data_IF_479146320673
#
_entry.id   IF_479146320673
#
_cell.length_a   1.000
_cell.length_b   1.000
_cell.length_c   1.000
_cell.angle_alpha   90.00
_cell.angle_beta   90.00
_cell.angle_gamma   90.00
#
_symmetry.space_group_name_H-M   'P 1'
#
loop_
_entity.id
_entity.type
_entity.pdbx_description
1 polymer ?
#
# COMPACT_ATOMS: atom_id res chain seq x y z
N UNK A 1 -4.31 -31.62 43.98
CA UNK A 1 -3.57 -31.89 42.61
C UNK A 1 -3.62 -30.80 41.38
N UNK A 2 -2.46 -29.95 41.51
CA UNK A 2 -2.40 -28.97 40.84
C UNK A 2 -1.72 -29.11 39.65
N UNK A 3 -3.19 -29.17 38.16
CA UNK A 3 -2.17 -29.29 36.93
C UNK A 3 -1.55 -28.19 36.81
N UNK A 4 -0.50 -28.70 36.20
CA UNK A 4 0.97 -27.57 35.27
C UNK A 4 0.24 -27.26 34.10
N UNK A 5 -0.51 -25.88 34.07
CA UNK A 5 -0.82 -24.96 33.03
C UNK A 5 0.62 -24.95 32.28
N UNK A 6 0.55 -25.86 31.31
CA UNK A 6 1.92 -26.47 29.88
C UNK A 6 1.96 -24.77 29.06
N UNK A 7 3.19 -24.20 29.57
CA UNK A 7 3.65 -22.82 29.23
C UNK A 7 2.72 -23.08 27.77
N UNK A 8 2.05 -22.58 26.88
CA UNK A 8 2.04 -21.96 25.26
C UNK A 8 3.27 -21.36 25.09
N UNK A 9 4.05 -22.21 24.75
CA UNK A 9 5.62 -21.49 24.09
C UNK A 9 4.95 -20.35 22.86
N UNK A 10 4.68 -18.78 24.05
CA UNK A 10 4.61 -18.01 23.00
C UNK A 10 5.33 -17.59 21.52
N UNK A 11 4.67 -17.86 20.35
CA UNK A 11 5.90 -17.42 19.40
C UNK A 11 6.45 -16.12 19.47
N UNK A 12 7.70 -15.39 19.38
CA UNK A 12 7.98 -14.35 18.78
C UNK A 12 8.52 -13.51 17.72
N UNK A 13 8.79 -12.38 17.23
CA UNK A 13 9.19 -12.24 16.15
C UNK A 13 9.49 -10.55 16.44
N UNK A 14 10.69 -10.63 15.92
CA UNK A 14 11.59 -8.97 15.79
C UNK A 14 10.94 -8.60 14.28
N UNK A 15 10.31 -7.37 15.03
CA UNK A 15 9.85 -6.52 14.14
C UNK A 15 10.36 -5.51 13.29
N UNK A 16 11.34 -5.14 12.76
CA UNK A 16 12.53 -4.40 12.15
C UNK A 16 11.89 -3.62 11.34
N UNK A 17 11.62 -2.07 11.52
CA UNK A 17 10.72 -0.98 10.44
C UNK A 17 11.53 0.15 10.57
N UNK A 18 11.54 0.96 9.83
CA UNK A 18 11.90 2.53 9.18
C UNK A 18 11.72 3.05 10.84
N UNK A 19 12.19 4.46 11.15
CA UNK A 19 11.69 5.22 12.05
C UNK A 19 10.83 6.11 11.58
N UNK A 20 9.75 6.42 12.44
CA UNK A 20 8.43 7.30 12.01
C UNK A 20 7.55 6.47 11.21
N UNK A 21 7.39 5.02 11.15
CA UNK A 21 6.44 4.22 10.64
C UNK A 21 4.93 4.30 11.77
N UNK A 22 5.48 4.89 12.68
CA UNK A 22 3.88 5.60 13.17
C UNK A 22 3.33 6.81 13.53
N UNK A 23 3.83 7.40 12.58
CA UNK A 23 3.69 8.49 12.60
C UNK A 23 2.70 9.08 12.14
N UNK A 24 1.41 9.52 12.39
CA UNK A 24 0.42 9.83 12.05
C UNK A 24 0.01 10.82 11.07
N UNK A 25 1.00 11.88 10.82
CA UNK A 25 1.44 12.85 9.81
C UNK A 25 2.33 12.37 9.08
N UNK A 26 2.64 11.38 8.53
CA UNK A 26 3.08 10.49 7.57
C UNK A 26 2.47 9.53 7.01
N UNK A 27 1.54 9.48 7.19
CA UNK A 27 0.55 7.59 6.57
C UNK A 27 1.32 7.21 5.22
N UNK A 28 1.65 6.27 4.77
CA UNK A 28 1.82 5.38 3.55
C UNK A 28 1.41 4.43 3.76
N UNK A 29 1.13 3.14 2.82
CA UNK A 29 0.03 2.51 2.71
C UNK A 29 1.20 0.84 3.43
N UNK A 30 2.69 1.64 3.17
CA UNK A 30 3.41 0.49 3.85
C UNK A 30 3.57 0.65 5.53
N UNK A 31 3.51 2.31 6.08
CA UNK A 31 3.45 2.72 7.50
C UNK A 31 2.38 1.66 8.17
N UNK A 32 1.06 2.24 7.34
CA UNK A 32 -0.44 2.00 7.75
C UNK A 32 -0.17 0.09 8.12
N UNK A 33 0.05 -0.74 6.77
CA UNK A 33 0.32 -2.01 7.01
C UNK A 33 1.05 -2.64 8.25
N UNK A 34 1.93 -1.73 8.28
CA UNK A 34 3.21 -2.41 9.38
C UNK A 34 2.66 -2.32 10.67
N UNK A 35 1.99 -1.27 11.13
CA UNK A 35 1.07 -0.95 12.21
C UNK A 35 0.23 -1.91 12.31
N UNK A 36 -0.76 -2.16 11.84
CA UNK A 36 -1.31 -3.23 11.60
C UNK A 36 -0.75 -4.82 11.72
N UNK A 37 0.32 -4.98 11.46
CA UNK A 37 1.11 -6.29 11.19
C UNK A 37 1.56 -6.51 13.01
N UNK A 38 2.01 -5.10 13.77
CA UNK A 38 2.82 -5.47 14.97
C UNK A 38 1.91 -5.50 15.71
N UNK A 39 0.23 -4.39 15.44
CA UNK A 39 -0.80 -4.51 16.63
C UNK A 39 -1.34 -6.22 16.58
N UNK A 40 -2.12 -6.61 15.16
CA UNK A 40 -2.37 -7.77 14.91
C UNK A 40 -1.78 -9.26 15.21
N UNK A 41 -0.53 -9.03 15.44
CA UNK A 41 0.12 -10.73 15.55
C UNK A 41 0.22 -10.11 17.32
N UNK A 42 0.44 -8.66 17.58
CA UNK A 42 0.45 -8.50 19.42
C UNK A 42 -0.86 -9.39 19.67
N UNK A 43 -2.05 -9.42 19.26
CA UNK A 43 -3.68 -9.30 19.91
C UNK A 43 -3.59 -11.17 19.04
N UNK A 44 -3.05 -11.74 18.34
CA UNK A 44 -2.90 -12.89 17.91
C UNK A 44 -2.22 -13.77 18.95
N UNK A 45 -1.50 -13.15 19.88
CA UNK A 45 -0.53 -13.90 21.11
C UNK A 45 0.47 -13.69 20.63
N UNK A 46 1.48 -13.27 19.92
CA UNK A 46 2.92 -12.98 19.36
C UNK A 46 3.46 -12.18 20.83
N UNK A 47 4.81 -12.57 21.33
CA UNK A 47 5.74 -11.24 21.84
C UNK A 47 6.24 -10.97 20.34
N UNK A 48 5.70 -9.16 20.25
CA UNK A 48 6.13 -8.49 19.03
C UNK A 48 7.31 -7.62 19.58
N UNK A 49 8.56 -7.68 19.11
CA UNK A 49 9.78 -6.70 19.72
C UNK A 49 9.83 -5.91 18.35
N UNK A 50 9.75 -4.78 18.61
CA UNK A 50 9.43 -3.71 17.90
C UNK A 50 10.75 -3.05 17.51
N UNK A 51 11.96 -2.83 16.83
CA UNK A 51 13.02 -2.30 16.60
C UNK A 51 12.65 -1.12 15.46
N UNK A 52 12.86 0.58 15.62
CA UNK A 52 12.99 0.77 14.65
C UNK A 52 14.98 1.63 14.11
N UNK A 53 14.68 1.74 12.73
CA UNK A 53 15.91 2.03 12.11
C UNK A 53 16.09 3.30 11.87
N UNK A 54 16.79 4.14 12.27
CA UNK A 54 16.66 5.52 11.34
C UNK A 54 17.61 5.78 10.50
N UNK A 55 17.24 6.66 9.70
CA UNK A 55 17.93 6.95 8.38
C UNK A 55 16.95 7.00 7.11
N UNK A 56 17.59 7.74 5.97
CA UNK A 56 16.67 7.82 4.84
C UNK A 56 16.89 6.63 3.91
N UNK A 57 15.64 5.62 4.46
CA UNK A 57 15.72 4.79 3.33
C UNK A 57 14.52 5.11 2.33
N UNK A 58 15.07 4.14 1.27
CA UNK A 58 15.62 2.97 1.13
C UNK A 58 17.46 3.61 0.22
N UNK A 59 17.97 4.61 0.77
CA UNK A 59 19.16 5.57 0.54
C UNK A 59 19.94 5.39 1.62
N UNK A 60 20.27 4.87 2.81
CA UNK A 60 20.89 4.52 4.08
C UNK A 60 22.45 4.90 3.83
N UNK A 61 22.22 6.46 4.44
CA UNK A 61 23.96 6.65 5.19
C UNK A 61 24.77 5.64 5.57
N UNK A 62 25.99 6.00 6.20
CA UNK A 62 26.86 5.14 6.68
C UNK A 62 26.16 4.82 8.22
N UNK A 63 26.15 5.96 8.90
CA UNK A 63 25.37 5.79 10.31
C UNK A 63 23.91 4.65 10.14
N UNK A 64 23.40 4.85 9.46
CA UNK A 64 21.76 3.95 9.61
C UNK A 64 22.39 2.61 8.97
N UNK A 65 23.07 2.33 7.84
CA UNK A 65 23.85 1.30 7.95
C UNK A 65 24.62 0.15 9.19
N UNK A 66 25.27 1.04 10.04
CA UNK A 66 26.11 0.73 11.20
C UNK A 66 25.15 0.48 12.05
N UNK A 67 24.14 1.37 12.68
CA UNK A 67 23.08 0.81 13.36
C UNK A 67 22.08 -0.31 12.59
N UNK A 68 21.59 -0.20 11.94
CA UNK A 68 21.44 -1.62 11.29
C UNK A 68 22.12 -3.03 11.43
N UNK A 69 23.29 -2.55 11.37
CA UNK A 69 24.53 -3.82 11.85
C UNK A 69 24.25 -4.54 13.29
N UNK A 70 24.52 -3.05 14.06
CA UNK A 70 24.22 -3.23 15.49
C UNK A 70 23.21 -3.74 16.27
N UNK A 71 22.33 -3.67 15.16
CA UNK A 71 20.81 -4.87 16.14
C UNK A 71 20.48 -5.55 15.21
N UNK A 72 20.84 -6.25 14.24
CA UNK A 72 21.28 -7.64 13.58
C UNK A 72 21.92 -8.34 14.56
N UNK A 73 23.03 -7.84 14.84
CA UNK A 73 23.98 -8.44 15.66
C UNK A 73 23.80 -8.84 17.20
N UNK A 74 22.88 -7.19 17.77
CA UNK A 74 22.31 -7.71 19.30
C UNK A 74 20.61 -8.97 19.26
N UNK A 75 19.94 -9.46 18.06
CA UNK A 75 19.25 -10.53 18.02
C UNK A 75 19.64 -12.14 18.09
N UNK A 76 19.19 -12.71 18.97
CA UNK A 76 20.18 -14.09 19.45
C UNK A 76 19.66 -14.85 18.32
N UNK A 77 20.34 -16.36 18.28
CA UNK A 77 20.23 -17.07 17.23
C UNK A 77 19.05 -17.49 17.27
N UNK A 78 18.44 -18.38 16.01
CA UNK A 78 17.10 -18.80 16.03
C UNK A 78 15.56 -18.09 16.43
N UNK A 79 16.00 -17.15 16.39
CA UNK A 79 15.30 -15.89 16.54
C UNK A 79 14.00 -15.94 15.37
N UNK A 80 13.01 -15.53 15.00
CA UNK A 80 12.43 -14.90 13.94
C UNK A 80 12.58 -13.41 14.21
N UNK A 81 13.03 -13.30 12.51
CA UNK A 81 13.07 -11.47 12.18
C UNK A 81 11.62 -11.31 11.32
N UNK A 82 10.81 -10.48 11.17
CA UNK A 82 10.27 -9.48 10.19
C UNK A 82 10.45 -8.32 10.39
N UNK A 83 11.35 -7.75 9.12
CA UNK A 83 12.17 -6.44 8.29
C UNK A 83 11.37 -6.13 6.84
N UNK A 84 11.25 -4.76 7.32
CA UNK A 84 10.42 -3.80 6.29
C UNK A 84 11.29 -4.31 4.91
N UNK A 85 11.00 -4.20 3.53
CA UNK A 85 11.69 -4.47 2.56
C UNK A 85 12.43 -2.88 1.91
N UNK A 86 12.29 -1.57 2.84
CA UNK A 86 12.29 -0.80 2.44
C UNK A 86 13.59 -0.20 3.48
N UNK A 87 13.84 -1.19 4.43
CA UNK A 87 15.34 -1.52 4.92
C UNK A 87 16.13 -2.66 4.53
N UNK A 88 15.35 -3.77 3.87
CA UNK A 88 15.83 -4.90 4.27
C UNK A 88 17.10 -4.80 2.58
N UNK A 89 15.84 -4.33 1.70
CA UNK A 89 16.53 -4.28 0.19
C UNK A 89 17.77 -3.65 -0.02
N UNK A 90 18.48 -2.36 0.51
CA UNK A 90 19.36 -1.67 -0.05
C UNK A 90 20.52 -2.42 1.04
N UNK A 91 19.82 -3.39 2.42
CA UNK A 91 21.13 -3.56 2.97
C UNK A 91 21.89 -4.65 3.22
N UNK A 92 21.97 -5.53 1.91
CA UNK A 92 22.41 -7.02 1.69
C UNK A 92 24.19 -7.17 3.22
N UNK A 93 25.07 -5.88 2.76
CA UNK A 93 26.34 -6.27 3.55
C UNK A 93 26.04 -6.28 5.26
N UNK A 94 24.96 -5.79 5.38
CA UNK A 94 24.40 -6.10 7.01
C UNK A 94 23.21 -7.18 7.73
N UNK A 95 23.01 -7.65 6.29
CA UNK A 95 21.98 -8.95 6.83
C UNK A 95 22.24 -10.02 6.81
N UNK A 96 23.02 -10.19 5.71
CA UNK A 96 23.60 -11.84 4.67
C UNK A 96 24.36 -12.64 5.93
N UNK A 97 25.35 -11.00 7.10
CA UNK A 97 25.87 -12.21 8.60
C UNK A 97 24.88 -13.37 9.17
N UNK A 98 23.89 -12.61 8.99
CA UNK A 98 22.67 -12.93 10.18
C UNK A 98 21.94 -14.51 9.50
N UNK A 99 22.28 -14.43 7.97
CA UNK A 99 20.98 -15.38 7.43
C UNK A 99 20.84 -16.95 8.07
N UNK A 100 22.12 -17.10 8.33
CA UNK A 100 22.89 -18.75 8.47
C UNK A 100 21.82 -18.67 9.98
N UNK A 101 22.04 -17.81 11.02
CA UNK A 101 21.86 -17.70 12.40
C UNK A 101 20.05 -17.36 13.05
N UNK A 102 19.53 -16.30 12.25
CA UNK A 102 17.91 -16.41 11.98
C UNK A 102 17.18 -16.53 11.16
N UNK A 103 15.81 -16.78 11.90
CA UNK A 103 14.84 -16.71 10.61
C UNK A 103 14.21 -15.48 10.15
N UNK A 104 15.34 -14.92 9.09
CA UNK A 104 14.65 -13.61 8.04
C UNK A 104 13.76 -13.37 7.41
N UNK A 105 12.34 -13.39 7.82
CA UNK A 105 10.98 -12.73 6.26
C UNK A 105 11.57 -11.08 6.29
N UNK A 106 11.27 -10.92 4.78
CA UNK A 106 11.37 -9.76 4.01
C UNK A 106 9.84 -9.29 3.89
N UNK A 107 9.49 -8.27 4.61
CA UNK A 107 7.90 -7.56 3.94
C UNK A 107 8.25 -6.79 2.94
N UNK A 108 7.93 -7.10 1.24
CA UNK A 108 7.95 -6.46 0.65
C UNK A 108 6.95 -5.60 0.52
N UNK A 109 6.25 -3.92 0.66
CA UNK A 109 6.12 -3.73 0.08
C UNK A 109 5.54 -3.17 -1.43
N UNK A 110 6.91 -2.55 -1.93
CA UNK A 110 7.25 -2.64 -3.29
C UNK A 110 8.68 -2.61 -3.48
N UNK A 111 8.66 -3.77 -4.64
CA UNK A 111 10.27 -4.22 -5.33
C UNK A 111 10.62 -2.91 -6.06
N UNK A 112 12.30 -2.83 -5.46
CA UNK A 112 12.76 -1.47 -5.88
C UNK A 112 12.65 -1.42 -7.86
N UNK A 113 12.25 -2.84 -7.98
CA UNK A 113 12.75 -2.73 -9.64
C UNK A 113 10.97 -2.26 -10.25
N UNK A 114 10.22 -1.94 -9.48
CA UNK A 114 9.11 -1.40 -10.09
C UNK A 114 8.66 0.18 -9.19
N UNK A 115 9.29 0.92 -8.50
CA UNK A 115 9.58 2.20 -7.75
C UNK A 115 9.85 2.97 -9.24
N UNK A 116 8.46 4.24 -9.59
CA UNK A 116 9.38 4.67 -10.44
C UNK A 116 10.13 5.93 -10.31
N UNK A 117 9.96 6.38 -8.90
CA UNK A 117 10.82 7.43 -8.19
C UNK A 117 12.20 6.83 -7.60
N UNK A 118 12.75 5.69 -7.39
CA UNK A 118 13.81 5.61 -7.47
C UNK A 118 15.05 5.71 -8.47
N UNK A 119 16.04 6.76 -8.51
CA UNK A 119 16.75 6.68 -9.45
C UNK A 119 17.40 5.12 -9.30
N UNK A 120 17.38 4.64 -10.47
CA UNK A 120 17.61 3.33 -11.18
C UNK A 120 19.06 2.98 -10.59
N UNK A 121 19.39 2.93 -9.34
CA UNK A 121 20.78 2.43 -8.60
C UNK A 121 20.48 0.59 -8.92
N UNK A 122 21.69 0.02 -10.00
CA UNK A 122 21.86 -1.06 -10.36
C UNK A 122 22.60 -1.85 -8.80
N UNK A 123 23.03 -1.12 -8.20
CA UNK A 123 23.22 -1.56 -6.89
C UNK A 123 22.22 -2.12 -5.73
N UNK A 124 21.33 -1.43 -5.23
CA UNK A 124 20.55 -1.02 -4.61
C UNK A 124 19.55 -2.89 -4.92
N UNK A 125 19.36 -2.84 -6.46
CA UNK A 125 18.56 -4.02 -6.86
C UNK A 125 19.24 -5.42 -7.27
N UNK A 126 20.65 -4.87 -6.90
CA UNK A 126 21.41 -6.34 -7.18
C UNK A 126 21.15 -6.27 -5.41
N UNK A 127 21.78 -5.62 -4.49
CA UNK A 127 21.34 -6.04 -2.98
C UNK A 127 19.70 -6.73 -2.88
N UNK A 128 18.89 -5.81 -3.19
CA UNK A 128 17.27 -6.58 -2.75
C UNK A 128 17.11 -8.04 -3.34
N UNK A 129 17.93 -8.35 -4.54
CA UNK A 129 17.68 -9.51 -5.30
C UNK A 129 18.96 -10.84 -4.03
N UNK A 130 19.62 -10.03 -3.27
CA UNK A 130 20.69 -11.22 -2.61
C UNK A 130 20.01 -11.47 -1.27
N UNK A 131 19.53 -10.79 -0.85
CA UNK A 131 18.88 -10.15 0.25
C UNK A 131 17.80 -11.00 0.09
N UNK A 132 16.66 -11.25 -0.95
CA UNK A 132 15.72 -11.94 -1.25
C UNK A 132 15.72 -13.56 -1.36
N UNK A 133 17.01 -13.44 -1.77
CA UNK A 133 17.39 -15.13 -2.20
C UNK A 133 18.21 -15.68 -0.54
N UNK A 134 18.55 -15.18 0.24
CA UNK A 134 19.21 -15.80 1.64
C UNK A 134 17.85 -15.24 2.77
N UNK A 135 16.90 -14.94 2.33
CA UNK A 135 15.62 -14.84 3.51
C UNK A 135 15.33 -15.98 3.58
N UNK A 136 14.58 -16.48 4.71
CA UNK A 136 13.86 -17.56 4.84
C UNK A 136 12.53 -17.36 3.99
N UNK A 137 11.63 -16.20 4.31
CA UNK A 137 10.55 -16.21 3.30
C UNK A 137 10.79 -14.82 3.07
N UNK A 138 9.52 -14.18 1.85
CA UNK A 138 9.53 -13.09 1.47
C UNK A 138 8.02 -12.68 1.34
N UNK A 139 7.38 -11.26 2.01
CA UNK A 139 5.96 -11.54 2.17
C UNK A 139 5.62 -10.88 1.32
N UNK A 140 4.45 -10.70 0.46
CA UNK A 140 4.29 -9.39 -0.60
C UNK A 140 2.46 -9.19 -0.62
N UNK A 141 2.37 -8.02 -0.62
CA UNK A 141 0.92 -7.38 -0.69
C UNK A 141 -0.07 -7.93 -1.99
N UNK A 142 0.50 -8.64 -2.74
CA UNK A 142 -0.55 -9.30 -4.13
C UNK A 142 -0.15 -10.20 -4.63
N UNK A 143 -0.92 -11.08 -5.56
CA UNK A 143 -0.29 -11.83 -6.57
C UNK A 143 0.02 -10.99 -7.44
N UNK A 144 0.01 -10.15 -7.85
CA UNK A 144 0.89 -9.63 -8.88
C UNK A 144 1.95 -9.43 -8.65
N UNK A 145 2.25 -8.48 -7.14
CA UNK A 145 4.10 -8.64 -6.57
C UNK A 145 5.00 -10.07 -6.65
N UNK A 146 4.18 -11.09 -6.22
CA UNK A 146 4.44 -12.13 -5.86
C UNK A 146 5.05 -12.16 -7.23
N UNK A 147 4.29 -12.60 -8.30
CA UNK A 147 4.53 -12.68 -10.09
C UNK A 147 5.60 -11.69 -9.80
N UNK A 148 5.76 -11.02 -9.66
CA UNK A 148 6.70 -9.82 -10.02
C UNK A 148 8.42 -10.70 -9.64
N UNK A 149 8.43 -10.31 -8.47
CA UNK A 149 9.27 -11.20 -7.45
C UNK A 149 10.07 -12.42 -8.35
N UNK A 150 9.01 -13.66 -8.08
CA UNK A 150 9.72 -14.48 -9.13
C UNK A 150 10.26 -14.83 -10.54
N UNK A 151 9.56 -13.52 -11.21
CA UNK A 151 9.97 -13.66 -12.36
C UNK A 151 11.17 -12.92 -12.45
N UNK A 152 11.61 -12.04 -11.62
CA UNK A 152 12.92 -11.01 -11.29
C UNK A 152 14.14 -11.32 -10.77
N UNK A 153 14.07 -12.37 -9.87
CA UNK A 153 14.62 -12.40 -8.69
C UNK A 153 15.25 -14.04 -8.59
N UNK A 154 14.54 -14.87 -9.29
CA UNK A 154 13.94 -16.11 -9.31
C UNK A 154 14.63 -16.63 -7.64
N UNK A 155 13.51 -16.63 -7.44
CA UNK A 155 13.84 -17.30 -5.42
C UNK A 155 12.73 -18.51 -5.85
N UNK A 156 12.18 -19.30 -4.85
CA UNK A 156 11.95 -20.54 -4.54
C UNK A 156 10.65 -19.91 -4.50
N UNK A 157 9.61 -20.69 -5.48
CA UNK A 157 8.13 -20.24 -5.35
C UNK A 157 7.37 -20.53 -4.30
N UNK A 158 8.03 -21.76 -3.05
CA UNK A 158 7.31 -21.80 -2.08
C UNK A 158 7.69 -20.73 -1.28
N UNK A 159 8.94 -20.31 -1.16
CA UNK A 159 9.84 -18.79 0.22
C UNK A 159 8.54 -18.10 0.22
N UNK A 160 7.78 -17.42 -0.82
CA UNK A 160 7.14 -16.02 -0.94
C UNK A 160 5.56 -16.51 -0.94
N UNK A 161 5.37 -15.56 0.25
CA UNK A 161 3.71 -15.51 0.41
C UNK A 161 3.36 -14.62 0.30
N UNK A 162 1.47 -14.10 0.21
CA UNK A 162 0.87 -13.13 -0.40
C UNK A 162 0.38 -13.05 1.01
N UNK A 163 0.39 -11.85 1.67
CA UNK A 163 -0.57 -11.56 2.26
C UNK A 163 -1.57 -9.92 2.06
N UNK A 164 -2.58 -10.14 2.01
CA UNK A 164 -3.22 -8.60 1.33
C UNK A 164 -3.38 -7.64 1.75
N UNK A 165 -3.66 -6.20 2.12
CA UNK A 165 -3.91 -5.72 3.07
C UNK A 165 -5.57 -6.04 3.52
N UNK A 166 -5.72 -6.27 4.73
CA UNK A 166 -7.17 -6.05 5.32
C UNK A 166 -7.94 -4.74 4.93
N UNK A 167 -8.88 -4.67 5.20
CA UNK A 167 -9.46 -2.76 5.35
C UNK A 167 -10.98 -2.87 6.74
N UNK A 168 -10.97 -1.88 7.38
CA UNK A 168 -11.49 -1.85 8.34
C UNK A 168 -13.16 -1.41 8.14
N UNK A 169 -14.10 -2.50 8.59
CA UNK A 169 -15.68 -2.19 8.45
C UNK A 169 -15.75 -0.75 9.02
N UNK A 170 -16.52 -0.62 7.69
CA UNK A 170 -17.39 1.22 8.16
C UNK A 170 -18.61 0.73 8.32
N UNK A 171 -19.25 1.59 9.23
CA UNK A 171 -20.55 1.44 9.81
C UNK A 171 -21.36 1.53 9.11
N UNK A 172 -21.05 2.45 8.22
CA UNK A 172 -22.18 3.68 7.22
C UNK A 172 -21.98 3.90 5.89
N UNK A 173 -23.09 3.15 4.91
CA UNK A 173 -22.17 3.67 3.80
C UNK A 173 -22.72 4.72 2.98
N UNK A 174 -21.42 5.18 1.95
CA UNK A 174 -21.05 6.32 1.62
C UNK A 174 -22.78 7.28 0.85
N UNK A 175 -22.77 8.53 1.34
CA UNK A 175 -24.06 9.40 0.97
C UNK A 175 -23.28 10.38 -0.21
N UNK A 176 -23.18 9.90 -1.11
CA UNK A 176 -22.81 10.74 -2.17
C UNK A 176 -22.81 12.33 -2.65
N UNK A 177 -21.84 13.20 -2.85
CA UNK A 177 -22.25 14.25 -2.99
C UNK A 177 -21.91 14.00 -4.47
N UNK A 178 -22.96 14.49 -6.05
CA UNK A 178 -22.51 13.59 -7.18
C UNK A 178 -21.55 15.05 -7.61
N UNK A 179 -20.75 14.56 -8.28
CA UNK A 179 -19.71 15.16 -8.57
C UNK A 179 -18.73 15.31 -7.87
N UNK A 180 -18.71 15.18 -6.73
CA UNK A 180 -17.17 15.11 -5.67
C UNK A 180 -16.29 14.00 -6.17
N UNK A 181 -15.19 14.06 -6.59
CA UNK A 181 -14.36 12.96 -6.63
C UNK A 181 -13.30 13.27 -5.75
N UNK A 182 -12.35 12.10 -5.17
CA UNK A 182 -11.58 12.16 -4.82
C UNK A 182 -9.93 11.10 -5.05
N UNK A 183 -9.36 11.52 -4.85
CA UNK A 183 -7.60 10.90 -5.30
C UNK A 183 -6.67 10.51 -3.96
N UNK A 184 -7.02 9.51 -3.17
CA UNK A 184 -6.54 9.35 -1.55
C UNK A 184 -4.73 8.62 -2.28
N UNK A 185 -3.60 9.43 -1.68
CA UNK A 185 -2.19 9.17 -1.88
C UNK A 185 -1.29 10.39 -1.19
N UNK A 186 0.16 9.35 -1.09
CA UNK A 186 1.15 10.88 -1.35
C UNK A 186 1.13 10.94 -2.32
N UNK A 187 1.15 12.66 -2.74
CA UNK A 187 1.74 13.42 -3.80
C UNK A 187 2.98 13.47 -4.42
N UNK A 188 2.82 12.60 -5.24
CA UNK A 188 3.85 12.33 -6.11
C UNK A 188 3.65 11.32 -7.64
N UNK A 189 4.58 11.69 -8.45
CA UNK A 189 4.17 11.16 -10.02
C UNK A 189 4.12 9.61 -10.04
N UNK A 190 4.27 8.40 -9.22
CA UNK A 190 3.79 7.33 -9.18
C UNK A 190 2.36 7.34 -9.23
N UNK A 191 1.94 8.26 -8.00
CA UNK A 191 0.48 8.12 -8.08
C UNK A 191 -0.59 8.88 -9.31
N UNK A 192 0.16 9.58 -10.30
CA UNK A 192 -0.88 10.23 -11.42
C UNK A 192 -1.29 11.31 -11.19
N UNK A 193 -1.57 12.15 -9.90
CA UNK A 193 -2.26 13.02 -9.34
C UNK A 193 -2.02 13.94 -10.78
N UNK A 194 -1.45 14.17 -11.36
CA UNK A 194 -1.09 15.26 -12.87
C UNK A 194 -1.92 14.38 -14.10
N UNK A 195 -1.86 13.26 -14.07
CA UNK A 195 -3.17 12.61 -14.99
C UNK A 195 -4.22 12.62 -14.88
N UNK A 196 -4.71 12.97 -13.37
CA UNK A 196 -6.19 13.27 -13.26
C UNK A 196 -6.48 14.83 -13.26
N UNK A 197 -5.36 15.79 -12.97
CA UNK A 197 -5.95 16.88 -12.99
C UNK A 197 -5.83 17.26 -14.89
N UNK A 198 -5.04 16.57 -15.83
CA UNK A 198 -5.11 16.77 -17.25
C UNK A 198 -6.34 16.57 -17.93
N UNK A 199 -6.54 14.85 -17.01
CA UNK A 199 -8.29 14.68 -17.65
C UNK A 199 -9.00 15.45 -17.08
N UNK A 200 -9.25 16.13 -15.91
CA UNK A 200 -10.59 16.77 -15.84
C UNK A 200 -10.62 18.23 -16.35
N UNK A 201 -9.26 18.67 -17.30
CA UNK A 201 -9.25 19.54 -17.69
C UNK A 201 -10.11 19.27 -19.24
N UNK A 202 -10.17 18.68 -19.84
CA UNK A 202 -11.21 18.01 -21.16
C UNK A 202 -12.85 17.90 -20.33
N UNK A 203 -12.82 18.46 -19.15
CA UNK A 203 -14.24 17.77 -18.40
C UNK A 203 -14.54 19.40 -17.94
N UNK A 204 -14.24 20.48 -18.65
CA UNK A 204 -14.25 21.65 -18.02
C UNK A 204 -15.55 22.05 -17.92
N UNK A 205 -16.91 21.88 -18.91
CA UNK A 205 -18.14 22.03 -18.96
C UNK A 205 -18.66 21.18 -17.75
N UNK A 206 -18.00 20.00 -17.52
CA UNK A 206 -18.80 19.44 -16.49
C UNK A 206 -18.95 20.01 -14.96
N UNK A 207 -20.10 19.55 -14.21
CA UNK A 207 -20.44 19.89 -12.50
C UNK A 207 -19.52 18.83 -11.81
N UNK A 208 -18.38 19.07 -11.37
CA UNK A 208 -17.62 18.18 -11.08
C UNK A 208 -16.80 19.23 -9.85
N UNK A 209 -15.73 18.47 -8.43
CA UNK A 209 -15.34 18.85 -7.47
C UNK A 209 -13.89 17.56 -7.08
N UNK A 210 -13.01 18.07 -6.91
CA UNK A 210 -11.90 17.10 -6.83
C UNK A 210 -11.02 17.01 -5.43
N UNK A 211 -10.97 16.14 -4.50
CA UNK A 211 -10.07 16.56 -3.07
C UNK A 211 -8.78 15.50 -3.67
N UNK A 212 -7.64 16.05 -3.56
CA UNK A 212 -6.73 14.93 -3.71
C UNK A 212 -5.71 15.10 -2.31
N UNK A 213 -6.08 13.72 -1.85
CA UNK A 213 -5.85 14.03 -0.25
C UNK A 213 -4.60 13.37 -0.11
N UNK A 214 -3.99 13.63 0.95
CA UNK A 214 -2.05 12.61 0.78
C UNK A 214 -1.37 13.96 1.30
N UNK A 215 -0.02 13.30 1.84
CA UNK A 215 1.20 14.26 2.25
C UNK A 215 1.70 14.32 1.16
N UNK A 216 2.04 15.54 0.90
CA UNK A 216 2.85 17.05 -0.31
C UNK A 216 4.23 17.14 -0.37
N UNK A 217 5.21 16.28 0.83
CA UNK A 217 6.70 16.84 1.58
C UNK A 217 7.19 16.00 0.69
N UNK A 218 6.94 14.59 -0.30
CA UNK A 218 8.53 13.83 -0.24
C UNK A 218 8.25 13.86 -1.82
N UNK A 219 7.69 14.81 -2.39
CA UNK A 219 7.88 15.20 -4.04
C UNK A 219 7.63 16.52 -4.42
N UNK A 220 8.65 17.41 -3.92
CA UNK A 220 8.25 19.33 -3.73
C UNK A 220 8.16 19.17 -4.91
N UNK A 221 8.43 18.86 -5.53
CA UNK A 221 9.15 19.71 -7.27
C UNK A 221 8.01 19.56 -7.96
N UNK A 222 7.03 17.81 -7.93
CA UNK A 222 6.03 17.47 -8.34
C UNK A 222 4.84 18.66 -7.51
N UNK A 223 4.50 18.50 -6.44
CA UNK A 223 3.69 19.25 -5.94
C UNK A 223 3.62 20.60 -6.33
N UNK A 224 4.58 21.11 -6.57
CA UNK A 224 4.62 22.55 -6.92
C UNK A 224 4.50 22.63 -8.49
N UNK A 225 4.88 22.05 -9.09
CA UNK A 225 4.29 21.34 -10.71
C UNK A 225 2.41 21.40 -10.69
N UNK A 226 2.45 20.92 -9.76
CA UNK A 226 1.00 20.36 -9.84
C UNK A 226 -0.45 21.21 -9.39
N UNK A 227 0.63 22.21 -8.54
CA UNK A 227 -0.01 23.53 -8.26
C UNK A 227 0.05 24.34 -9.18
N UNK A 228 0.98 25.04 -9.77
CA UNK A 228 1.19 25.90 -11.14
C UNK A 228 0.20 25.23 -12.02
N UNK A 229 0.25 24.07 -12.84
CA UNK A 229 -0.66 23.71 -12.99
C UNK A 229 -2.45 24.25 -13.42
N UNK A 230 -2.70 23.18 -11.57
CA UNK A 230 -4.13 23.93 -11.23
C UNK A 230 -4.49 24.90 -11.57
N UNK A 231 -3.55 26.13 -11.06
CA UNK A 231 -3.69 27.53 -11.47
C UNK A 231 -4.03 27.97 -12.39
N UNK A 232 -2.64 27.17 -13.82
CA UNK A 232 -3.06 27.83 -14.96
C UNK A 232 -4.34 27.27 -15.53
N UNK A 233 -5.06 26.52 -15.08
CA UNK A 233 -6.39 25.85 -15.91
C UNK A 233 -7.75 27.10 -14.98
N UNK A 234 -7.11 27.47 -13.76
CA UNK A 234 -8.13 28.43 -13.69
C UNK A 234 -8.90 27.29 -12.71
N UNK A 235 -8.62 26.58 -12.26
CA UNK A 235 -8.90 25.55 -11.23
C UNK A 235 -8.82 25.51 -9.89
N UNK A 236 -8.04 26.30 -9.38
CA UNK A 236 -7.92 26.83 -7.90
C UNK A 236 -9.50 26.64 -7.38
N UNK A 237 -10.63 26.64 -7.41
CA UNK A 237 -12.28 26.66 -6.93
C UNK A 237 -12.29 25.81 -7.04
N UNK A 238 -12.42 23.95 -7.91
CA UNK A 238 -12.79 22.77 -8.01
C UNK A 238 -11.88 22.15 -7.47
N UNK A 239 -10.53 22.61 -7.38
CA UNK A 239 -9.35 21.01 -6.84
C UNK A 239 -8.68 21.64 -6.00
N UNK A 240 -8.80 20.72 -5.03
CA UNK A 240 -8.40 21.17 -3.11
C UNK A 240 -7.15 19.97 -2.76
N UNK A 241 -6.29 20.75 -2.65
CA UNK A 241 -5.10 19.60 -2.19
C UNK A 241 -5.41 19.78 -0.65
N UNK A 242 -6.23 19.02 0.22
CA UNK A 242 -6.20 18.86 1.65
C UNK A 242 -5.46 18.37 2.57
N UNK A 243 -4.54 18.39 2.09
CA UNK A 243 -2.94 17.59 2.85
C UNK A 243 -3.25 15.97 3.33
N UNK A 244 -2.68 15.82 4.72
CA UNK A 244 -3.00 14.49 5.18
C UNK A 244 -4.33 14.06 5.99
N UNK A 245 -5.28 13.82 5.63
CA UNK A 245 -6.58 12.97 6.27
C UNK A 245 -6.26 12.01 6.95
N UNK A 246 -7.03 11.53 8.20
CA UNK A 246 -6.84 10.60 8.71
C UNK A 246 -7.75 10.15 9.25
N UNK A 247 -8.10 9.38 10.15
CA UNK A 247 -9.17 8.62 10.80
C UNK A 247 -10.40 9.36 10.60
N UNK A 248 -11.58 10.02 11.31
CA UNK A 248 -12.89 10.40 11.17
C UNK A 248 -12.70 11.42 9.76
N UNK A 249 -12.10 12.07 9.12
CA UNK A 249 -11.87 13.54 8.48
C UNK A 249 -11.33 12.24 6.75
N UNK A 250 -10.85 11.37 6.83
CA UNK A 250 -10.73 10.49 5.64
C UNK A 250 -12.14 9.49 5.20
N UNK A 251 -12.63 9.60 6.72
CA UNK A 251 -13.55 8.39 6.49
C UNK A 251 -14.53 9.44 5.70
N UNK A 252 -15.13 10.57 6.23
CA UNK A 252 -16.11 11.53 5.98
C UNK A 252 -15.88 11.96 4.17
N UNK A 253 -14.41 12.18 4.19
CA UNK A 253 -14.22 12.28 2.82
C UNK A 253 -14.21 11.32 1.59
N UNK A 254 -14.04 10.05 2.16
CA UNK A 254 -14.63 9.17 1.60
C UNK A 254 -16.12 9.04 1.27
N UNK A 255 -16.80 9.32 2.28
CA UNK A 255 -18.69 9.00 2.71
C UNK A 255 -19.18 9.54 1.47
N UNK A 256 -18.41 11.23 1.34
CA UNK A 256 -19.04 12.04 0.63
C UNK A 256 -18.53 12.43 -0.70
N UNK A 257 -17.80 11.40 -0.98
CA UNK A 257 -17.55 11.39 -2.64
C UNK A 257 -18.48 10.81 -3.31
N UNK A 258 -18.44 10.79 -3.99
CA UNK A 258 -19.15 10.14 -5.56
C UNK A 258 -18.23 9.06 -6.53
N UNK A 259 -16.88 9.69 -6.27
CA UNK A 259 -16.25 8.03 -7.16
C UNK A 259 -14.52 8.64 -6.17
N UNK A 260 -14.05 7.40 -5.99
CA UNK A 260 -12.46 7.50 -6.07
C UNK A 260 -11.45 7.41 -7.35
N UNK A 261 -11.06 8.35 -7.59
CA UNK A 261 -10.25 7.87 -8.92
C UNK A 261 -8.89 7.64 -8.59
N UNK A 262 -8.05 6.55 -9.07
CA UNK A 262 -6.44 6.06 -8.31
C UNK A 262 -6.12 5.86 -9.72
N UNK A 263 -5.72 7.14 -10.44
CA UNK A 263 -4.81 7.13 -11.96
C UNK A 263 -2.93 6.76 -11.60
N UNK A 264 -3.12 5.67 -10.88
CA UNK A 264 -1.76 5.30 -10.55
C UNK A 264 -1.07 4.63 -12.14
N UNK A 265 0.72 5.33 -11.91
CA UNK A 265 1.87 4.80 -12.81
C UNK A 265 2.29 3.15 -12.34
N UNK A 266 2.42 3.55 -11.18
CA UNK A 266 2.73 2.21 -9.79
C UNK A 266 2.15 2.18 -8.56
N UNK A 267 1.63 0.64 -8.78
CA UNK A 267 0.91 0.54 -7.53
C UNK A 267 0.87 -1.50 -7.11
N UNK A 268 1.23 -1.46 -6.01
CA UNK A 268 1.49 -2.96 -5.60
C UNK A 268 0.18 -3.74 -4.94
N UNK A 269 -0.63 -2.68 -4.44
CA UNK A 269 -1.91 -3.41 -3.96
C UNK A 269 -2.95 -2.41 -4.31
N UNK A 270 -2.97 -1.26 -3.49
CA UNK A 270 -3.99 0.49 -3.97
C UNK A 270 -5.29 0.08 -2.51
N UNK A 271 -4.42 -0.17 -1.52
CA UNK A 271 -5.44 0.38 -0.19
C UNK A 271 -6.20 1.01 -0.29
N UNK A 272 -6.43 2.22 -0.55
CA UNK A 272 -6.99 3.20 -0.94
C UNK A 272 -8.61 2.62 -1.81
N UNK A 273 -8.12 1.78 -2.86
CA UNK A 273 -9.59 1.24 -3.35
C UNK A 273 -10.15 0.60 -2.72
N UNK A 274 -9.87 -0.58 -2.00
CA UNK A 274 -9.95 -1.31 -0.59
C UNK A 274 -10.80 -0.47 0.29
N UNK A 275 -10.59 0.75 0.71
CA UNK A 275 -11.09 1.46 1.45
C UNK A 275 -11.83 2.16 0.88
N UNK A 276 -12.06 2.68 -0.34
CA UNK A 276 -13.25 2.94 -1.03
C UNK A 276 -14.43 2.13 -1.14
N UNK A 277 -13.83 0.97 -1.45
CA UNK A 277 -14.96 0.11 -1.35
C UNK A 277 -15.90 -0.36 -0.19
N UNK A 278 -14.98 -0.34 0.90
CA UNK A 278 -15.70 -0.19 2.14
C UNK A 278 -16.37 0.50 2.54
N UNK A 279 -16.47 2.09 2.07
CA UNK A 279 -17.36 3.00 2.11
C UNK A 279 -18.64 2.76 1.42
N UNK A 280 -18.91 1.39 -0.07
CA UNK A 280 -19.48 1.11 -0.97
C UNK A 280 -19.42 2.38 -2.22
N UNK A 281 -18.28 2.95 -1.95
CA UNK A 281 -17.69 4.08 -3.29
C UNK A 281 -17.22 3.32 -4.46
N UNK A 282 -17.96 3.63 -5.84
CA UNK A 282 -17.14 2.99 -6.44
C UNK A 282 -15.96 3.60 -6.92
N UNK A 283 -15.01 2.81 -7.88
CA UNK A 283 -13.35 3.07 -8.25
C UNK A 283 -13.32 3.38 -9.81
N UNK A 284 -12.44 4.58 -10.43
CA UNK A 284 -11.84 4.71 -11.36
C UNK A 284 -10.12 4.44 -11.35
N UNK A 285 -9.89 3.71 -11.96
CA UNK A 285 -8.77 3.22 -11.56
C UNK A 285 -7.62 2.61 -12.55
N UNK A 286 -6.43 3.01 -12.93
CA UNK A 286 -5.72 2.23 -14.07
C UNK A 286 -5.41 1.38 -13.35
N UNK A 287 -5.03 0.84 -14.72
CA UNK A 287 -5.19 -0.96 -14.59
C UNK A 287 -3.69 -1.18 -14.67
N UNK A 288 -3.34 -1.08 -13.74
CA UNK A 288 -1.41 -1.06 -13.13
C UNK A 288 -1.24 -2.13 -11.88
N UNK A 289 -0.50 -2.66 -11.93
CA UNK A 289 0.07 -3.50 -10.77
C UNK A 289 -1.22 -4.62 -9.85
N UNK A 290 -1.36 -3.76 -8.16
CA UNK A 290 -2.22 -4.99 -7.86
C UNK A 290 -3.38 -4.04 -8.34
N UNK A 291 -3.74 -3.09 -8.77
CA UNK A 291 -4.85 -1.92 -8.65
C UNK A 291 -6.43 -3.05 -9.06
N UNK A 292 -6.15 -4.05 -10.02
CA UNK A 292 -7.12 -4.71 -10.69
C UNK A 292 -7.62 -5.82 -9.61
N UNK A 293 -6.66 -6.28 -9.07
CA UNK A 293 -6.45 -7.42 -7.66
C UNK A 293 -7.57 -6.56 -6.45
N UNK A 294 -7.15 -5.45 -6.15
CA UNK A 294 -7.88 -4.86 -5.19
C UNK A 294 -9.51 -4.69 -5.37
N UNK A 295 -9.45 -3.66 -6.61
CA UNK A 295 -10.73 -3.60 -6.72
C UNK A 295 -11.51 -5.04 -6.77
N UNK A 296 -11.55 -6.22 -7.32
CA UNK A 296 -12.16 -7.18 -7.51
C UNK A 296 -13.02 -7.12 -8.61
N UNK A 297 -14.45 -7.31 -7.93
CA UNK A 297 -15.62 -8.16 -8.41
C UNK A 297 -17.05 -8.27 -7.20
N UNK A 298 -17.81 -7.85 -7.53
CA UNK A 298 -18.91 -8.09 -6.85
C UNK A 298 -19.55 -9.37 -7.05
N UNK A 299 -20.05 -10.08 -5.93
CA UNK A 299 -20.58 -11.40 -5.99
C UNK A 299 -21.56 -12.19 -7.55
N UNK A 300 -22.00 -10.81 -8.02
CA UNK A 300 -22.43 -11.38 -9.49
C UNK A 300 -21.36 -11.29 -10.86
N UNK A 301 -20.36 -11.00 -10.46
CA UNK A 301 -19.09 -10.81 -11.56
C UNK A 301 -18.88 -9.79 -11.81
N UNK A 302 -20.18 -8.71 -11.27
CA UNK A 302 -19.71 -7.03 -12.24
C UNK A 302 -18.57 -6.55 -10.91
N UNK A 303 -18.16 -5.56 -11.82
CA UNK A 303 -16.77 -4.69 -11.05
C UNK A 303 -17.06 -3.47 -10.85
N UNK A 304 -16.75 -3.03 -9.25
CA UNK A 304 -17.19 -2.48 -8.38
C UNK A 304 -16.55 -0.71 -9.16
N UNK A 305 -16.17 -0.59 -10.61
CA UNK A 305 -15.36 0.00 -10.73
C UNK A 305 -15.05 0.24 -12.45
N UNK A 306 -14.23 1.02 -12.81
CA UNK A 306 -13.89 0.89 -14.29
C UNK A 306 -12.20 1.19 -13.80
N UNK A 307 -11.45 0.42 -15.32
CA UNK A 307 -9.96 -0.23 -14.99
C UNK A 307 -9.73 1.27 -16.23
N UNK A 308 -8.85 1.73 -16.18
CA UNK A 308 -8.28 2.65 -17.69
C UNK A 308 -6.96 2.23 -18.04
N UNK A 309 -5.94 2.05 -18.79
CA UNK A 309 -4.85 2.21 -19.68
C UNK A 309 -4.35 3.04 -18.25
N UNK A 310 -3.51 2.57 -17.81
CA UNK A 310 -2.23 3.41 -17.07
C UNK A 310 -1.41 4.36 -18.12
N UNK A 311 -1.19 5.96 -17.32
CA UNK A 311 -0.18 6.73 -17.62
C UNK A 311 -1.33 7.80 -19.11
N UNK A 312 -2.59 6.58 -19.56
CA UNK A 312 -3.49 7.98 -20.34
C UNK A 312 -4.28 8.92 -20.25
N UNK A 313 -4.63 10.39 -20.01
CA UNK A 313 -5.56 10.85 -19.26
C UNK A 313 -6.66 11.20 -20.09
N UNK A 314 -6.17 10.54 -21.22
CA UNK A 314 -7.85 10.69 -22.36
C UNK A 314 -8.57 9.56 -22.23
N UNK A 315 -7.93 8.65 -22.19
CA UNK A 315 -8.95 7.42 -21.46
C UNK A 315 -9.16 7.18 -19.81
N UNK A 316 -8.83 8.29 -18.67
CA UNK A 316 -9.29 8.52 -17.46
C UNK A 316 -10.31 9.62 -17.94
N UNK A 317 -9.76 10.64 -18.91
CA UNK A 317 -10.63 11.80 -19.31
C UNK A 317 -12.59 11.26 -19.28
N UNK A 318 -12.64 10.22 -20.97
CA UNK A 318 -13.38 9.47 -21.44
C UNK A 318 -14.34 8.50 -20.09
N UNK A 319 -13.77 8.08 -19.37
CA UNK A 319 -13.89 6.96 -17.94
C UNK A 319 -15.00 8.08 -17.38
N UNK A 320 -14.17 9.43 -16.81
CA UNK A 320 -14.74 10.24 -15.68
C UNK A 320 -15.81 10.87 -16.40
N UNK A 321 -15.75 11.14 -17.74
CA UNK A 321 -17.11 11.86 -19.11
C UNK A 321 -18.16 10.48 -18.28
N UNK A 322 -18.20 9.65 -18.84
CA UNK A 322 -18.78 8.57 -18.92
C UNK A 322 -19.64 8.41 -16.95
N UNK A 323 -18.93 8.59 -16.27
CA UNK A 323 -19.10 8.64 -14.49
C UNK A 323 -20.30 9.81 -14.50
N UNK A 324 -20.03 11.44 -15.02
CA UNK A 324 -20.59 12.45 -14.79
C UNK A 324 -21.62 12.43 -15.74
N UNK A 325 -21.58 11.96 -16.73
CA UNK A 325 -23.12 11.70 -17.52
C UNK A 325 -23.81 10.76 -17.33
N UNK A 326 -23.18 9.96 -17.30
CA UNK A 326 -24.46 8.59 -17.26
C UNK A 326 -24.79 8.15 -15.65
N UNK A 327 -26.11 8.23 -15.31
CA UNK A 327 -26.81 8.04 -14.15
C UNK A 327 -26.84 6.42 -14.13
N UNK A 328 -27.06 5.87 -15.29
CA UNK A 328 -27.28 4.40 -15.21
C UNK A 328 -26.32 3.44 -14.72
N UNK A 329 -25.32 3.95 -15.26
CA UNK A 329 -23.89 3.72 -14.87
C UNK A 329 -23.05 3.54 -13.38
N UNK A 330 -23.47 5.38 -13.44
CA UNK A 330 -23.34 5.29 -11.98
C UNK A 330 -24.24 4.87 -10.38
N UNK A 331 -25.51 4.12 -11.00
CA UNK A 331 -26.53 3.39 -10.23
C UNK A 331 -25.59 2.09 -9.94
N UNK A 332 -25.49 1.46 -11.49
CA UNK A 332 -25.21 0.17 -11.57
C UNK A 332 -23.79 -0.31 -11.11
N UNK A 333 -22.78 0.85 -11.05
CA UNK A 333 -21.44 0.72 -10.77
C UNK A 333 -21.22 0.95 -8.99
N UNK A 334 -22.41 1.60 -8.07
CA UNK A 334 -22.65 1.83 -6.97
C UNK A 334 -23.61 0.79 -5.91
N UNK A 335 -24.22 -0.11 -6.83
CA UNK A 335 -24.36 -1.53 -6.18
C UNK A 335 -23.34 -2.32 -6.75
N UNK A 336 -22.95 -2.65 -7.38
CA UNK A 336 -21.44 -3.57 -7.51
C UNK A 336 -20.52 -3.15 -6.15
N UNK A 337 -20.17 -1.85 -5.67
CA UNK A 337 -19.47 -1.67 -5.18
C UNK A 337 -19.58 -1.76 -3.57
N UNK A 338 -21.54 -1.39 -3.38
CA UNK A 338 -22.30 -2.15 -2.19
C UNK A 338 -21.72 -3.78 -2.15
N UNK A 339 -22.51 -4.55 -3.04
CA UNK A 339 -22.30 -5.82 -3.11
C UNK A 339 -20.36 -5.72 -3.00
N UNK A 340 -19.71 -5.27 -3.56
CA UNK A 340 -17.79 -5.97 -3.04
C UNK A 340 -17.55 -5.31 -1.65
N UNK A 341 -18.28 -4.55 -1.22
CA UNK A 341 -18.01 -3.99 0.55
C UNK A 341 -18.22 -5.28 1.10
N UNK A 342 -18.85 -6.23 1.45
CA UNK A 342 -19.43 -7.58 1.73
C UNK A 342 -18.26 -8.81 1.38
N UNK A 343 -17.61 -8.49 0.40
CA UNK A 343 -16.89 -9.82 0.68
C UNK A 343 -15.15 -8.80 0.47
N UNK A 344 -15.19 -7.90 1.35
CA UNK A 344 -13.65 -7.46 1.42
C UNK A 344 -12.87 -7.83 2.49
N UNK A 345 -12.13 -8.99 2.54
CA UNK A 345 -10.70 -8.96 3.75
C UNK A 345 -10.90 -8.03 4.79
N UNK A 346 -10.73 -8.39 6.23
CA UNK A 346 -10.77 -7.91 7.12
C UNK A 346 -9.01 -7.87 7.45
N UNK A 347 -8.22 -7.54 8.56
CA UNK A 347 -6.98 -7.54 8.78
C UNK A 347 -6.69 -8.66 9.43
N UNK A 348 -7.61 -9.40 9.86
CA UNK A 348 -7.61 -10.62 10.41
C UNK A 348 -6.60 -11.84 9.76
N UNK A 349 -7.57 -12.20 8.49
CA UNK A 349 -6.80 -12.38 7.55
C UNK A 349 -5.53 -12.08 7.05
N UNK A 350 -5.04 -11.05 6.85
CA UNK A 350 -3.72 -10.57 7.04
C UNK A 350 -2.71 -11.02 7.75
N UNK A 351 -3.15 -10.64 9.02
CA UNK A 351 -2.19 -11.36 9.83
C UNK A 351 -2.56 -12.52 10.36
N UNK A 352 -3.21 -13.64 9.96
CA UNK A 352 -2.92 -15.08 10.02
C UNK A 352 -2.41 -15.31 8.68
N UNK A 353 -2.11 -14.67 8.04
CA UNK A 353 -1.24 -15.26 6.27
C UNK A 353 0.06 -14.53 6.86
N UNK A 354 0.35 -13.91 7.73
CA UNK A 354 1.73 -13.50 8.42
C UNK A 354 2.12 -14.11 9.37
N UNK A 355 1.61 -14.60 10.15
CA UNK A 355 1.54 -15.63 11.15
C UNK A 355 2.10 -16.96 10.59
N UNK A 356 1.30 -17.48 9.32
CA UNK A 356 1.63 -19.12 9.09
C UNK A 356 2.68 -18.89 8.30
N UNK A 357 3.34 -17.26 7.57
CA UNK A 357 4.47 -17.48 6.64
C UNK A 357 5.51 -17.21 7.82
N UNK A 358 5.39 -16.80 8.61
CA UNK A 358 6.44 -16.89 9.98
C UNK A 358 6.93 -18.04 10.60
N UNK A 359 6.17 -19.10 10.33
CA UNK A 359 5.82 -20.49 11.29
C UNK A 359 6.13 -21.36 10.16
N UNK A 360 6.33 -20.88 9.10
CA UNK A 360 6.54 -22.39 7.66
C UNK A 360 8.22 -22.38 7.85
N UNK A 361 8.16 -23.55 8.31
CA UNK A 361 9.35 -24.55 8.42
C UNK A 361 10.02 -24.43 6.58
N UNK A 362 11.38 -24.22 6.40
CA UNK A 362 11.81 -24.05 4.96
C UNK A 362 12.03 -25.39 4.79
N UNK A 363 11.30 -26.42 4.39
CA UNK A 363 11.79 -27.86 3.96
C UNK A 363 12.71 -28.39 2.87
#
# INVERSE_FOLDING_TARGET
MAGALKGRNIARVHLVVPEGFDNPGQPTGGNIYDRRVCAGLAEAGWDVLVTTVAGAWPVPGPGARAELARVFSAIPDDETVLIDGLIASPAAAQLLPHTGRIRMTVLLHMPLATALDTHHDPSAQRSERVVLRAATGVIVTSQWTRQQVLARYAIPAHTVHVARPGVDRVAAPARPVRGNLICVGVLGRHKGQDLLVEALADLADLDWHCVLAGPSDRDPDFVEQLRTRITRLGYGHRIRLSGVLTGAALSHAYTTADVLVAPSRAETYGMVVTEALAHGLPVIAAAVGGLPEALGSATDGTRPGQLVPPGDPAALAAALGDWLGDESRRHRLRAAARQRRSTLRGWEQTIQEIANALTARSG
#
